data_IF_130461552936
#
_entry.id   IF_130461552936
#
_cell.length_a   1.000
_cell.length_b   1.000
_cell.length_c   1.000
_cell.angle_alpha   90.00
_cell.angle_beta   90.00
_cell.angle_gamma   90.00
#
_symmetry.space_group_name_H-M   'P 1'
#
loop_
_entity.id
_entity.type
_entity.pdbx_description
1 polymer ?
#
# COMPACT_ATOMS: atom_id res chain seq x y z
N UNK A 1 -23.30 -21.05 26.66
CA UNK A 1 -23.54 -20.66 24.84
C UNK A 1 -22.99 -19.54 24.28
N UNK A 2 -21.64 -18.58 23.62
CA UNK A 2 -21.32 -17.60 23.02
C UNK A 2 -21.63 -17.98 21.53
N UNK A 3 -22.35 -17.23 21.39
CA UNK A 3 -22.82 -17.08 19.59
C UNK A 3 -21.61 -17.08 18.65
N UNK A 4 -20.85 -17.27 17.83
CA UNK A 4 -20.37 -17.44 16.23
C UNK A 4 -20.86 -15.87 16.13
N UNK A 5 -19.93 -14.90 16.10
CA UNK A 5 -19.95 -13.95 15.72
C UNK A 5 -19.53 -13.47 14.32
N UNK A 6 -20.50 -13.54 13.75
CA UNK A 6 -20.44 -13.28 12.02
C UNK A 6 -19.27 -12.76 11.55
N UNK A 7 -17.82 -12.58 10.71
CA UNK A 7 -16.68 -12.51 10.19
C UNK A 7 -16.79 -11.97 9.11
N UNK A 8 -17.02 -10.97 8.37
CA UNK A 8 -17.62 -10.51 7.42
C UNK A 8 -16.71 -10.77 6.23
N UNK A 9 -17.05 -11.73 5.40
CA UNK A 9 -16.63 -12.48 4.10
C UNK A 9 -16.14 -11.45 3.04
N UNK A 10 -15.19 -10.58 3.00
CA UNK A 10 -14.01 -9.31 2.39
C UNK A 10 -13.78 -10.36 1.28
N UNK A 11 -13.96 -10.61 -0.01
CA UNK A 11 -13.59 -11.42 -0.67
C UNK A 11 -12.15 -10.97 -1.44
N UNK A 12 -10.89 -10.90 -0.43
CA UNK A 12 -10.06 -12.33 -1.48
C UNK A 12 -9.05 -12.31 -0.76
N UNK A 13 -8.71 -13.37 -0.19
CA UNK A 13 -7.50 -13.88 0.36
C UNK A 13 -6.58 -13.57 -1.15
N UNK A 14 -5.55 -13.16 -1.34
CA UNK A 14 -4.92 -13.38 -2.59
C UNK A 14 -3.95 -14.65 -1.40
N UNK A 15 -4.25 -16.18 -1.92
CA UNK A 15 -3.61 -17.20 -1.44
C UNK A 15 -2.61 -17.46 -2.37
N UNK A 16 -1.62 -16.55 -2.64
CA UNK A 16 -0.68 -17.06 -3.99
C UNK A 16 0.43 -16.80 -2.90
N UNK A 17 1.19 -18.05 -3.07
CA UNK A 17 3.01 -18.04 -2.38
C UNK A 17 3.87 -17.02 -2.22
N UNK A 18 4.12 -16.37 -1.26
CA UNK A 18 4.64 -15.29 -0.86
C UNK A 18 5.72 -15.63 -1.50
N UNK A 19 6.56 -16.79 -1.59
CA UNK A 19 7.84 -16.88 -2.46
C UNK A 19 7.61 -16.30 -3.53
N UNK A 20 8.66 -15.52 -3.81
CA UNK A 20 8.71 -14.98 -5.44
C UNK A 20 9.11 -16.44 -7.06
N UNK A 21 9.25 -17.39 -6.28
CA UNK A 21 9.43 -18.03 -7.37
C UNK A 21 8.01 -19.01 -7.67
N UNK A 22 6.77 -18.58 -6.88
CA UNK A 22 5.77 -19.32 -7.02
C UNK A 22 5.26 -18.23 -7.14
N UNK A 23 5.24 -17.05 -6.48
CA UNK A 23 3.66 -16.02 -6.75
C UNK A 23 3.91 -15.63 -8.14
N UNK A 24 2.67 -15.86 -8.96
CA UNK A 24 2.14 -15.76 -10.44
C UNK A 24 2.47 -14.10 -10.77
N UNK A 25 1.99 -13.38 -9.48
CA UNK A 25 1.81 -11.76 -10.16
C UNK A 25 3.70 -11.52 -10.37
N UNK A 26 4.46 -11.64 -8.93
CA UNK A 26 5.90 -11.28 -9.45
C UNK A 26 6.35 -12.08 -10.47
N UNK A 27 6.28 -13.20 -10.16
CA UNK A 27 7.42 -13.92 -12.16
C UNK A 27 6.96 -13.64 -13.14
N UNK A 28 5.25 -13.57 -13.22
CA UNK A 28 4.31 -13.77 -15.09
C UNK A 28 4.46 -12.18 -15.12
N UNK A 29 4.14 -11.38 -14.40
CA UNK A 29 3.28 -10.39 -14.54
C UNK A 29 4.20 -9.13 -14.41
N UNK A 30 4.60 -8.96 -13.31
CA UNK A 30 5.56 -8.19 -13.27
C UNK A 30 6.63 -7.59 -13.94
N UNK A 31 7.22 -8.63 -14.65
CA UNK A 31 8.42 -8.42 -15.94
C UNK A 31 7.98 -8.42 -16.65
N UNK A 32 6.58 -8.40 -17.18
CA UNK A 32 6.10 -7.80 -18.57
C UNK A 32 5.73 -6.26 -18.26
N UNK A 33 5.56 -6.16 -17.09
CA UNK A 33 5.19 -4.52 -16.97
C UNK A 33 6.10 -3.49 -16.72
N UNK A 34 7.53 -4.06 -16.37
CA UNK A 34 8.57 -3.56 -16.56
C UNK A 34 9.45 -3.62 -17.84
N UNK A 35 8.99 -4.87 -18.72
CA UNK A 35 9.57 -4.63 -20.12
C UNK A 35 8.84 -3.78 -20.98
N UNK A 36 8.01 -3.76 -20.44
CA UNK A 36 6.94 -2.99 -21.53
C UNK A 36 7.24 -1.31 -21.49
N UNK A 37 7.80 -0.70 -20.49
CA UNK A 37 7.95 0.74 -20.24
C UNK A 37 6.97 1.28 -19.19
N UNK A 38 6.26 0.66 -18.52
CA UNK A 38 4.82 1.14 -17.89
C UNK A 38 6.17 2.36 -16.08
N UNK A 39 5.09 3.48 -16.37
CA UNK A 39 6.02 4.42 -15.57
C UNK A 39 5.34 4.29 -14.16
N UNK A 40 3.92 3.82 -14.33
CA UNK A 40 2.83 3.87 -12.98
C UNK A 40 1.95 2.45 -13.03
N UNK A 41 1.84 1.48 -12.19
CA UNK A 41 0.93 1.12 -11.79
C UNK A 41 0.24 1.50 -10.43
N UNK A 42 -1.28 2.05 -10.90
CA UNK A 42 -1.88 2.42 -10.02
C UNK A 42 -3.32 1.24 -9.42
N UNK A 43 -2.85 1.23 -7.84
CA UNK A 43 -3.89 -0.24 -7.42
C UNK A 43 -4.54 0.28 -6.26
N UNK A 44 -5.68 0.01 -5.94
CA UNK A 44 -6.45 -0.17 -4.77
C UNK A 44 -6.24 -1.72 -3.91
N UNK A 45 -7.55 -1.47 -3.05
CA UNK A 45 -8.00 -2.88 -2.56
C UNK A 45 -7.14 -2.99 -0.88
N UNK A 46 -6.39 -2.90 -0.62
CA UNK A 46 -5.35 -2.63 0.69
C UNK A 46 -6.03 -1.75 1.97
N UNK A 47 -6.52 -0.57 1.41
CA UNK A 47 -7.20 0.30 2.40
C UNK A 47 -6.32 1.34 3.08
N UNK A 48 -4.93 1.08 2.25
CA UNK A 48 -3.96 2.35 2.89
C UNK A 48 -3.25 3.45 1.34
N UNK A 49 -2.60 3.98 1.74
CA UNK A 49 -1.58 4.71 0.55
C UNK A 49 0.02 4.07 0.78
N UNK A 50 0.66 3.37 -0.10
CA UNK A 50 1.88 3.32 -0.19
C UNK A 50 2.57 3.36 -1.91
N UNK A 51 4.17 3.67 -1.76
CA UNK A 51 4.29 3.81 -2.96
C UNK A 51 5.80 3.10 -2.70
N UNK A 52 5.90 2.29 -4.03
CA UNK A 52 7.10 1.95 -4.43
C UNK A 52 7.75 2.09 -5.87
N UNK A 53 9.19 2.01 -5.61
CA UNK A 53 9.82 2.01 -6.95
C UNK A 53 10.32 0.71 -7.35
N UNK A 54 10.36 0.34 -8.46
CA UNK A 54 11.42 -1.10 -8.98
C UNK A 54 12.28 -0.56 -9.65
N UNK A 55 13.64 -1.35 -10.03
CA UNK A 55 15.12 -1.19 -10.44
C UNK A 55 14.50 -0.74 -11.97
N UNK A 56 13.67 -0.81 -12.19
CA UNK A 56 13.04 -0.54 -13.81
C UNK A 56 12.35 0.89 -13.73
N UNK A 57 12.19 1.37 -12.77
CA UNK A 57 11.95 2.73 -13.05
C UNK A 57 9.87 2.56 -12.95
N UNK A 58 9.68 1.71 -12.59
CA UNK A 58 7.94 1.39 -12.21
C UNK A 58 7.24 1.96 -11.15
N UNK A 59 6.83 2.78 -10.91
CA UNK A 59 5.75 3.06 -9.59
C UNK A 59 4.62 2.44 -9.41
N UNK A 60 4.91 1.48 -8.45
CA UNK A 60 3.65 0.70 -7.63
C UNK A 60 3.18 1.62 -6.89
N UNK A 61 1.90 2.35 -6.75
CA UNK A 61 1.07 2.93 -5.91
C UNK A 61 -0.51 2.32 -5.62
N UNK A 62 -0.63 2.14 -4.32
CA UNK A 62 -1.50 1.97 -3.76
C UNK A 62 -2.12 2.67 -3.38
N UNK A 63 -3.29 3.14 -3.09
CA UNK A 63 -4.32 4.26 -2.99
C UNK A 63 -5.25 4.56 -2.45
N UNK A 64 -5.80 3.26 -1.87
CA UNK A 64 -7.12 3.49 -1.68
C UNK A 64 -7.81 3.85 -0.05
N UNK A 65 -6.16 4.60 0.70
CA UNK A 65 -6.69 4.73 2.33
C UNK A 65 -7.86 5.93 1.97
N UNK A 66 -9.38 5.87 2.78
CA UNK A 66 -10.45 6.26 1.97
C UNK A 66 -11.11 6.22 3.69
N UNK A 67 -10.38 6.77 4.82
CA UNK A 67 -11.12 6.66 5.86
C UNK A 67 -11.38 5.41 6.97
N UNK A 68 -10.81 4.58 5.83
CA UNK A 68 -11.10 2.76 6.93
C UNK A 68 -9.51 1.92 6.22
N UNK A 69 -8.84 1.56 7.54
CA UNK A 69 -7.74 0.77 6.97
C UNK A 69 -7.14 -0.80 7.49
N UNK A 70 -6.67 -1.67 6.32
CA UNK A 70 -6.06 -2.82 6.67
C UNK A 70 -5.02 -3.17 7.61
N UNK A 71 -4.53 -1.83 7.67
CA UNK A 71 -2.95 -1.61 8.09
C UNK A 71 -2.29 -1.75 7.05
N UNK A 72 -0.73 -1.37 7.88
CA UNK A 72 0.27 -0.92 6.66
C UNK A 72 1.13 -2.02 7.71
N UNK A 73 1.90 -3.22 6.95
CA UNK A 73 2.83 -4.36 7.62
C UNK A 73 4.07 -3.97 7.30
N UNK A 74 4.67 -2.77 6.58
CA UNK A 74 5.83 -2.60 6.97
C UNK A 74 6.90 -2.89 8.64
N UNK A 75 7.97 -3.03 8.27
CA UNK A 75 9.06 -3.58 9.49
C UNK A 75 9.03 -2.08 10.60
N UNK A 76 8.45 -1.11 9.71
CA UNK A 76 8.37 0.60 10.57
C UNK A 76 7.15 0.42 11.45
N UNK A 77 6.25 -0.44 10.63
CA UNK A 77 4.67 -0.30 11.36
C UNK A 77 4.52 -1.10 12.91
N UNK A 78 5.87 -2.33 13.03
CA UNK A 78 5.91 -3.49 13.96
C UNK A 78 4.46 -4.20 14.13
N UNK A 79 3.66 -4.00 12.81
CA UNK A 79 2.93 -4.77 12.50
C UNK A 79 3.12 -6.11 11.85
N UNK A 80 2.17 -7.14 12.03
CA UNK A 80 2.47 -8.64 11.01
C UNK A 80 1.11 -8.97 10.58
N UNK A 81 1.35 -9.21 9.05
CA UNK A 81 -0.24 -9.92 8.63
C UNK A 81 -0.70 -11.33 9.43
N UNK A 82 -1.86 -11.23 9.64
CA UNK A 82 -2.20 -12.41 10.21
C UNK A 82 -1.92 -13.76 9.07
N UNK A 83 -1.26 -14.74 9.79
CA UNK A 83 -1.11 -15.78 9.32
C UNK A 83 -2.23 -16.50 9.41
N UNK A 84 -2.55 -17.22 8.58
CA UNK A 84 -3.71 -18.44 8.51
C UNK A 84 -3.45 -19.43 8.99
N UNK A 85 -4.65 -20.06 9.83
CA UNK A 85 -4.74 -21.27 10.31
C UNK A 85 -4.16 -22.55 9.33
N UNK A 86 -3.68 -23.99 9.51
CA UNK A 86 -4.08 -25.09 8.79
C UNK A 86 -5.36 -24.55 8.04
N UNK A 87 -5.69 -25.62 6.76
CA UNK A 87 -5.04 -26.17 6.27
C UNK A 87 -4.16 -25.39 4.80
N UNK A 88 -3.99 -23.74 5.37
CA UNK A 88 -2.90 -23.10 4.70
C UNK A 88 -1.38 -23.01 5.37
N UNK A 89 -0.84 -22.72 4.69
CA UNK A 89 0.64 -22.87 4.68
C UNK A 89 1.03 -21.35 5.33
N UNK A 90 1.88 -21.18 6.51
CA UNK A 90 2.77 -19.67 7.02
C UNK A 90 3.58 -18.94 6.04
N UNK A 91 4.29 -19.94 5.18
CA UNK A 91 5.46 -20.07 4.26
C UNK A 91 4.65 -19.27 3.05
N UNK A 92 3.66 -19.63 2.86
CA UNK A 92 2.67 -18.73 1.73
C UNK A 92 2.50 -17.11 2.27
N UNK A 93 2.58 -17.05 3.25
CA UNK A 93 2.19 -15.09 3.51
C UNK A 93 3.53 -14.40 4.26
N UNK A 94 4.06 -13.53 3.09
CA UNK A 94 4.66 -12.23 3.92
C UNK A 94 4.16 -12.01 5.38
N UNK A 95 4.82 -12.05 6.21
CA UNK A 95 4.12 -11.44 7.96
C UNK A 95 4.39 -9.84 7.00
N UNK A 96 5.52 -9.36 6.89
CA UNK A 96 6.23 -8.21 6.85
C UNK A 96 6.52 -7.69 5.36
N UNK A 97 6.99 -6.21 5.01
CA UNK A 97 6.94 -6.00 4.35
C UNK A 97 6.27 -5.93 2.76
N UNK A 98 7.07 -6.05 1.92
CA UNK A 98 6.63 -6.50 0.27
C UNK A 98 6.92 -7.25 -0.32
N UNK A 99 5.86 -8.74 -1.04
CA UNK A 99 6.45 -9.95 -1.23
C UNK A 99 7.68 -9.83 -2.21
N UNK A 100 7.33 -8.81 -3.13
CA UNK A 100 8.26 -8.74 -4.38
C UNK A 100 9.59 -8.38 -4.03
N UNK A 101 9.80 -7.86 -2.34
CA UNK A 101 11.16 -7.78 -1.87
C UNK A 101 11.49 -5.84 -2.32
N UNK A 102 10.52 -5.21 -2.64
CA UNK A 102 10.93 -3.37 -2.98
C UNK A 102 10.46 -2.92 -1.66
N UNK A 103 11.67 -2.09 -1.32
CA UNK A 103 11.79 -0.80 0.01
C UNK A 103 10.35 0.60 -0.40
N UNK A 104 10.34 0.40 0.24
CA UNK A 104 8.63 1.58 0.55
C UNK A 104 9.33 3.00 0.36
N UNK A 105 8.83 3.93 -0.14
CA UNK A 105 9.21 5.19 -0.44
C UNK A 105 8.49 6.07 0.15
N UNK A 106 9.35 6.60 1.33
CA UNK A 106 8.91 7.81 2.07
C UNK A 106 8.13 8.80 1.24
N UNK A 107 6.94 9.81 1.55
CA UNK A 107 6.49 10.58 0.94
C UNK A 107 7.40 12.15 1.15
N UNK A 108 7.79 12.46 -0.62
CA UNK A 108 8.52 13.68 -0.08
C UNK A 108 8.35 15.31 0.20
N UNK A 109 7.33 15.75 0.87
CA UNK A 109 6.54 16.57 0.94
C UNK A 109 6.56 16.96 2.54
N UNK A 110 5.65 15.79 3.08
CA UNK A 110 4.60 16.18 4.54
C UNK A 110 4.17 14.89 4.74
N UNK A 111 5.14 13.55 5.07
CA UNK A 111 4.71 12.64 5.14
C UNK A 111 4.36 12.44 6.72
N UNK A 112 3.17 11.96 7.23
CA UNK A 112 3.05 11.52 8.56
C UNK A 112 4.25 10.92 9.14
N UNK A 113 4.08 10.96 10.25
CA UNK A 113 5.27 10.59 11.32
C UNK A 113 4.59 9.44 12.78
N UNK A 114 5.32 8.70 13.03
CA UNK A 114 4.76 7.84 14.38
C UNK A 114 5.57 8.58 15.55
N UNK A 115 5.34 8.15 16.60
CA UNK A 115 5.44 8.88 17.86
C UNK A 115 6.57 9.56 18.64
N UNK A 116 7.32 8.82 17.33
CA UNK A 116 8.66 8.80 17.55
C UNK A 116 9.36 10.60 16.64
N UNK A 117 8.47 10.34 15.74
CA UNK A 117 8.89 11.81 14.88
C UNK A 117 9.37 11.79 13.23
N UNK A 118 9.65 9.79 13.60
CA UNK A 118 9.95 9.26 12.13
C UNK A 118 8.59 9.13 11.08
N UNK A 119 9.17 9.59 10.11
CA UNK A 119 8.66 9.55 8.67
C UNK A 119 8.09 8.31 8.36
N UNK A 120 6.49 8.11 7.95
CA UNK A 120 6.31 6.65 7.71
C UNK A 120 6.16 6.98 6.30
N UNK A 121 6.57 5.72 5.43
CA UNK A 121 6.31 5.65 3.82
C UNK A 121 4.80 4.82 3.77
N UNK A 122 3.98 5.02 4.40
CA UNK A 122 2.40 4.92 4.17
C UNK A 122 1.54 5.61 5.47
N UNK A 123 0.17 5.57 4.47
CA UNK A 123 -0.94 6.03 5.35
C UNK A 123 -1.70 4.80 5.09
N UNK A 124 -2.11 4.73 6.83
CA UNK A 124 -2.66 3.60 6.86
C UNK A 124 -3.86 3.71 8.11
N UNK A 125 -4.90 4.78 8.15
CA UNK A 125 -5.46 5.24 8.80
C UNK A 125 -7.14 5.43 8.87
N UNK A 126 -8.14 5.05 9.28
CA UNK A 126 -9.22 5.60 9.59
C UNK A 126 -10.14 6.82 9.94
N UNK A 127 -9.05 7.69 10.18
CA UNK A 127 -10.06 8.95 10.21
C UNK A 127 -8.71 10.20 9.01
N UNK A 128 -8.33 9.16 7.93
CA UNK A 128 -7.28 9.98 6.79
C UNK A 128 -7.89 9.78 5.54
N UNK A 129 -8.23 10.37 5.00
CA UNK A 129 -8.70 10.21 3.32
C UNK A 129 -7.45 10.95 2.34
N UNK A 130 -7.26 9.89 1.55
CA UNK A 130 -6.07 10.46 0.62
C UNK A 130 -6.75 10.06 -0.89
N UNK A 131 -6.63 11.25 -1.14
CA UNK A 131 -7.17 12.14 -2.43
C UNK A 131 -5.35 12.26 -3.97
N UNK A 132 -5.50 11.52 -4.73
CA UNK A 132 -4.43 11.48 -5.82
C UNK A 132 -5.02 12.25 -7.36
N UNK A 133 -3.98 12.91 -7.87
CA UNK A 133 -4.03 13.10 -8.84
C UNK A 133 -3.39 13.12 -9.94
N UNK A 134 -3.62 12.73 -11.51
CA UNK A 134 -2.42 12.90 -11.96
C UNK A 134 -2.54 13.87 -13.08
N UNK A 135 -1.68 14.33 -13.02
CA UNK A 135 -1.82 15.64 -14.03
C UNK A 135 -1.19 15.02 -15.45
N UNK A 136 -2.12 15.01 -16.49
CA UNK A 136 -1.86 14.43 -17.53
C UNK A 136 -1.16 15.62 -18.75
N UNK A 137 -0.58 16.98 -18.15
CA UNK A 137 0.27 17.77 -18.87
C UNK A 137 1.98 17.83 -18.44
N UNK A 138 1.23 17.26 -17.19
CA UNK A 138 3.21 17.54 -16.59
C UNK A 138 3.53 15.84 -16.00
N UNK A 139 2.77 14.98 -16.52
CA UNK A 139 3.00 13.52 -16.02
C UNK A 139 3.06 13.35 -14.23
N UNK A 140 2.78 14.65 -13.64
CA UNK A 140 2.64 14.31 -12.19
C UNK A 140 1.50 13.78 -11.52
N UNK A 141 1.94 13.12 -10.53
CA UNK A 141 0.78 12.12 -9.51
C UNK A 141 1.24 13.00 -8.39
N UNK A 142 0.18 13.68 -8.21
CA UNK A 142 0.09 14.48 -7.05
C UNK A 142 -0.90 13.56 -5.57
N UNK A 143 -0.26 13.67 -4.22
CA UNK A 143 -1.20 13.12 -3.00
C UNK A 143 -1.37 14.12 -2.21
N UNK A 144 -2.62 14.17 -1.71
CA UNK A 144 -3.01 14.77 -0.48
C UNK A 144 -4.02 14.04 0.58
N UNK A 145 -3.77 14.32 1.65
CA UNK A 145 -4.18 13.76 2.70
C UNK A 145 -5.17 14.73 3.66
N UNK A 146 -6.69 14.09 3.96
CA UNK A 146 -7.41 15.08 4.72
C UNK A 146 -7.60 14.50 5.89
N UNK A 147 -7.16 14.77 7.46
CA UNK A 147 -7.84 14.43 8.41
C UNK A 147 -9.51 14.69 8.66
N UNK A 148 -9.81 13.90 8.58
CA UNK A 148 -11.55 13.81 8.59
C UNK A 148 -12.05 13.86 10.39
N UNK A 149 -11.21 13.44 11.38
CA UNK A 149 -11.38 13.86 12.83
C UNK A 149 -11.84 15.44 12.97
N UNK A 150 -10.76 16.41 11.86
CA UNK A 150 -10.85 18.26 12.03
C UNK A 150 -11.25 18.88 10.62
N UNK A 151 -12.76 18.54 10.71
CA UNK A 151 -13.58 19.21 9.74
C UNK A 151 -13.19 20.51 9.18
N UNK A 152 -12.14 21.07 9.84
CA UNK A 152 -11.58 22.43 9.60
C UNK A 152 -10.56 22.60 8.77
N UNK A 153 -9.89 21.17 9.07
CA UNK A 153 -8.30 20.96 8.10
C UNK A 153 -8.36 21.19 6.83
N UNK A 154 -7.49 22.11 6.11
CA UNK A 154 -7.43 21.75 4.27
C UNK A 154 -6.45 20.85 4.23
N UNK A 155 -6.90 20.14 3.25
CA UNK A 155 -6.00 19.18 2.52
C UNK A 155 -4.40 19.27 2.12
N UNK A 156 -3.94 18.35 2.95
CA UNK A 156 -1.80 18.50 2.80
C UNK A 156 -1.93 17.85 1.92
N UNK A 157 -1.15 18.11 0.76
CA UNK A 157 -0.36 17.87 -0.18
C UNK A 157 1.09 17.08 0.37
N UNK A 158 1.12 15.95 0.58
CA UNK A 158 2.47 15.19 1.05
C UNK A 158 3.37 14.48 0.47
N UNK A 159 3.07 13.77 -1.10
CA UNK A 159 3.86 13.17 -2.38
C UNK A 159 3.45 13.75 -3.36
N UNK A 160 4.51 13.61 -4.02
CA UNK A 160 4.91 14.55 -5.75
C UNK A 160 5.63 13.75 -6.22
N UNK A 161 5.17 13.23 -7.33
CA UNK A 161 6.20 11.90 -8.16
C UNK A 161 5.85 12.54 -9.81
N UNK A 162 7.01 12.44 -11.09
CA UNK A 162 6.51 12.77 -11.78
C UNK A 162 7.02 11.33 -12.93
N UNK A 163 5.88 10.97 -13.87
CA UNK A 163 6.19 9.95 -14.61
C UNK A 163 7.17 10.42 -15.95
N UNK A 164 7.95 9.11 -16.20
CA UNK A 164 9.26 9.12 -17.55
C UNK A 164 8.69 9.27 -18.93
#
# INVERSE_FOLDING_TARGET
MKSPGFQPWGGTSNDYPSARTENVLLRGVVPLIESAGVDLVYSGHNHLWNRFTSPAGVHYLEASNTGNSFGAFLDVSKRSRPVPPSPWSADDIAAQGDPGGLSPTVPNLSPLRDDAGRPLPYIADNHIVVVQALHTGTGCVTSWYVDMADPTAGAVKFDEFCLH
#
